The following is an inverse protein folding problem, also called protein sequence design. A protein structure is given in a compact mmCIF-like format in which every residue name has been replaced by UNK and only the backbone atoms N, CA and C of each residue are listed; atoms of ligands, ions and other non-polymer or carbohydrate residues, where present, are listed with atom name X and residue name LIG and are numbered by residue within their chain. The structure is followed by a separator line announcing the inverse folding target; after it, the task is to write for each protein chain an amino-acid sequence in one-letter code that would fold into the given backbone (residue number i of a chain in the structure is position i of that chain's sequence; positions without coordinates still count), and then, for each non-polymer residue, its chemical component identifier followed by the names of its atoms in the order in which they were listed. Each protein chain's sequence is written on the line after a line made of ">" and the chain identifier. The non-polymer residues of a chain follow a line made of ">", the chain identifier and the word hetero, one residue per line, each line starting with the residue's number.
data_IF_254091771900
#
_entry.id   IF_254091771900
#
_cell.length_a   1.000
_cell.length_b   1.000
_cell.length_c   1.000
_cell.angle_alpha   90.00
_cell.angle_beta   90.00
_cell.angle_gamma   90.00
#
_symmetry.space_group_name_H-M   'P 1'
#
loop_
_entity.id
_entity.type
_entity.pdbx_description
1 polymer ?
#
# COMPACT_ATOMS: atom_id res chain seq x y z
N UNK A 1 -36.09 18.46 -52.86
CA UNK A 1 -35.30 19.53 -53.26
C UNK A 1 -33.93 18.94 -53.14
N UNK A 2 -32.99 18.78 -54.17
CA UNK A 2 -31.85 19.70 -53.70
C UNK A 2 -30.76 18.98 -52.93
N UNK A 3 -30.02 17.83 -53.08
CA UNK A 3 -28.84 17.90 -54.10
C UNK A 3 -27.52 18.80 -53.22
N UNK A 4 -26.61 18.22 -52.06
CA UNK A 4 -25.41 18.09 -52.48
C UNK A 4 -24.75 19.77 -52.18
N UNK A 5 -23.59 19.94 -51.60
CA UNK A 5 -22.57 20.60 -52.18
C UNK A 5 -21.17 20.43 -50.81
N UNK A 6 -20.29 19.85 -51.45
CA UNK A 6 -19.28 20.05 -50.92
C UNK A 6 -18.22 21.23 -51.40
N UNK A 7 -16.97 21.65 -50.33
CA UNK A 7 -16.15 22.98 -51.10
C UNK A 7 -14.99 22.54 -49.74
N UNK A 8 -14.05 21.75 -50.11
CA UNK A 8 -12.47 22.09 -49.58
C UNK A 8 -12.20 23.64 -49.49
N UNK A 9 -11.47 24.47 -48.38
CA UNK A 9 -10.31 24.75 -48.19
C UNK A 9 -9.39 25.04 -47.95
N UNK A 10 -7.94 24.23 -48.28
CA UNK A 10 -6.90 24.26 -47.50
C UNK A 10 -6.57 25.43 -47.60
N UNK A 11 -5.62 25.32 -46.29
CA UNK A 11 -4.46 25.94 -46.36
C UNK A 11 -4.32 26.58 -44.73
N UNK A 12 -3.37 26.31 -43.95
CA UNK A 12 -1.90 26.89 -43.19
C UNK A 12 -1.46 25.88 -42.76
N UNK A 13 -0.12 25.88 -43.24
CA UNK A 13 0.72 24.76 -42.16
C UNK A 13 1.86 25.67 -41.49
N UNK A 14 1.53 26.41 -40.20
CA UNK A 14 2.98 26.75 -39.75
C UNK A 14 3.53 26.09 -38.37
N UNK A 15 3.97 25.45 -38.24
CA UNK A 15 5.07 25.40 -36.82
C UNK A 15 4.55 25.67 -35.66
N UNK A 16 4.68 25.23 -34.99
CA UNK A 16 4.56 25.11 -33.33
C UNK A 16 4.90 23.81 -32.51
N UNK A 17 6.13 24.00 -32.41
CA UNK A 17 6.28 22.14 -31.09
C UNK A 17 5.16 21.96 -30.59
N UNK A 18 5.40 20.81 -30.13
CA UNK A 18 4.33 19.39 -29.24
C UNK A 18 4.31 20.16 -27.88
N UNK A 19 3.85 20.66 -27.26
CA UNK A 19 4.01 20.09 -26.00
C UNK A 19 3.49 18.64 -25.76
N UNK A 20 4.88 17.95 -25.85
CA UNK A 20 4.62 16.55 -25.26
C UNK A 20 4.14 16.73 -23.23
N UNK A 21 2.70 16.70 -23.54
CA UNK A 21 2.26 16.45 -21.93
C UNK A 21 2.92 15.18 -21.40
N UNK A 22 3.93 14.95 -21.04
CA UNK A 22 3.88 13.65 -20.15
C UNK A 22 3.15 14.13 -19.10
N UNK A 23 2.20 13.10 -19.15
CA UNK A 23 1.82 13.20 -17.65
C UNK A 23 2.40 12.45 -16.58
N UNK A 24 2.96 13.13 -16.01
CA UNK A 24 3.82 13.06 -14.89
C UNK A 24 3.07 12.74 -13.62
N UNK A 25 3.39 11.70 -12.95
CA UNK A 25 3.03 11.51 -11.44
C UNK A 25 1.61 11.57 -11.51
N UNK A 26 1.01 10.52 -11.55
CA UNK A 26 -0.13 9.89 -10.23
C UNK A 26 0.13 10.75 -8.81
N UNK A 27 -0.67 12.46 -8.67
CA UNK A 27 -0.34 12.16 -7.45
C UNK A 27 -1.26 11.62 -6.96
N UNK A 28 -1.25 10.40 -5.96
CA UNK A 28 -1.74 9.98 -5.01
C UNK A 28 -2.27 10.82 -3.66
N UNK A 29 -3.33 11.86 -4.11
CA UNK A 29 -3.70 12.51 -3.08
C UNK A 29 -5.17 11.34 -2.20
N UNK A 30 -4.18 10.70 -1.58
CA UNK A 30 -4.59 9.80 -0.70
C UNK A 30 -5.54 10.36 0.60
N UNK A 31 -6.64 10.92 0.44
CA UNK A 31 -7.67 11.00 1.30
C UNK A 31 -8.66 9.97 1.56
N UNK A 32 -8.30 8.13 1.08
CA UNK A 32 -8.52 7.09 1.24
C UNK A 32 -8.06 6.80 2.63
N UNK A 33 -9.04 6.40 3.62
CA UNK A 33 -8.84 5.17 4.61
C UNK A 33 -8.09 3.80 4.66
N UNK A 34 -7.60 3.93 5.55
CA UNK A 34 -6.58 2.69 4.96
C UNK A 34 -6.18 2.00 7.09
N UNK A 35 -5.86 0.72 6.87
CA UNK A 35 -5.71 -0.09 7.96
C UNK A 35 -4.93 -1.33 6.92
N UNK A 36 -3.89 -0.97 8.05
CA UNK A 36 -2.83 -1.83 7.68
C UNK A 36 -1.74 -2.10 8.57
N UNK A 37 -1.09 -3.98 8.31
CA UNK A 37 -0.38 -3.94 9.12
C UNK A 37 1.22 -4.35 8.59
N UNK A 38 2.00 -3.72 9.05
CA UNK A 38 3.61 -3.49 8.66
C UNK A 38 4.61 -4.74 9.79
N UNK A 39 5.29 -6.04 8.64
CA UNK A 39 5.95 -6.67 9.09
C UNK A 39 6.99 -6.62 8.69
N UNK A 40 8.21 -7.77 8.88
CA UNK A 40 9.16 -7.72 8.40
C UNK A 40 9.96 -9.00 8.62
N UNK A 41 11.07 -9.35 8.05
CA UNK A 41 11.42 -10.66 8.05
C UNK A 41 12.69 -10.63 9.58
N UNK A 42 12.80 -9.00 9.92
CA UNK A 42 13.38 -9.10 11.42
C UNK A 42 12.14 -9.97 12.69
N UNK A 43 11.06 -10.48 12.16
CA UNK A 43 10.44 -11.45 13.46
C UNK A 43 10.67 -13.06 12.67
N UNK A 44 10.95 -13.53 13.58
CA UNK A 44 11.25 -15.14 13.84
C UNK A 44 9.54 -15.20 12.60
N UNK A 45 9.72 -16.51 11.81
CA UNK A 45 8.90 -16.76 10.79
C UNK A 45 7.66 -17.49 11.25
N UNK A 46 7.62 -18.51 12.23
CA UNK A 46 6.42 -18.39 13.66
C UNK A 46 6.05 -17.45 13.59
N UNK A 47 6.37 -16.92 14.41
CA UNK A 47 5.50 -15.12 14.66
C UNK A 47 4.83 -14.50 13.95
N UNK A 48 5.77 -14.08 12.71
CA UNK A 48 5.03 -13.29 11.32
C UNK A 48 4.65 -14.51 10.79
N UNK A 49 4.33 -15.30 11.02
CA UNK A 49 2.98 -16.43 10.26
C UNK A 49 1.44 -16.22 11.19
N UNK A 50 2.03 -16.18 12.58
CA UNK A 50 0.75 -15.96 13.16
C UNK A 50 0.32 -14.79 13.10
N UNK A 51 1.09 -13.74 13.02
CA UNK A 51 0.42 -12.27 12.53
C UNK A 51 -0.15 -11.98 11.21
N UNK A 52 0.83 -12.37 10.32
CA UNK A 52 -0.35 -12.86 8.33
C UNK A 52 -1.37 -13.12 8.84
N UNK A 53 -1.52 -14.40 9.46
CA UNK A 53 -2.56 -15.11 9.70
C UNK A 53 -3.69 -14.15 10.15
N UNK A 54 -3.27 -13.49 11.36
CA UNK A 54 -4.54 -12.65 11.97
C UNK A 54 -4.72 -11.24 11.51
N UNK A 55 -3.74 -10.74 10.39
CA UNK A 55 -3.98 -9.81 9.77
C UNK A 55 -5.31 -10.39 8.51
N UNK A 56 -4.98 -11.61 8.19
CA UNK A 56 -5.93 -12.37 7.15
C UNK A 56 -7.20 -12.56 7.25
N UNK A 57 -7.35 -13.12 8.80
CA UNK A 57 -8.39 -13.35 8.91
C UNK A 57 -9.77 -12.00 9.51
N UNK A 58 -9.18 -10.69 9.04
CA UNK A 58 -9.67 -9.67 9.67
C UNK A 58 -9.75 -8.53 8.24
N UNK A 59 -8.97 -9.57 7.11
CA UNK A 59 -8.73 -8.45 5.81
C UNK A 59 -7.82 -7.62 5.92
N UNK A 60 -7.07 -7.44 6.33
CA UNK A 60 -6.18 -6.26 6.65
C UNK A 60 -4.48 -6.72 5.89
N UNK A 61 -4.15 -5.74 4.85
CA UNK A 61 -3.42 -6.12 4.07
C UNK A 61 -2.56 -6.22 5.05
N UNK A 62 -1.14 -7.04 4.63
CA UNK A 62 0.34 -6.74 5.26
C UNK A 62 1.05 -6.24 4.42
N UNK A 63 1.92 -5.60 4.36
CA UNK A 63 3.20 -5.04 4.12
C UNK A 63 4.27 -5.26 4.31
N UNK A 64 4.82 -5.96 3.58
CA UNK A 64 6.26 -6.31 4.17
C UNK A 64 7.55 -5.65 4.02
N UNK A 65 8.04 -5.24 4.70
CA UNK A 65 9.59 -4.24 4.57
C UNK A 65 11.12 -5.43 3.85
N UNK A 66 11.21 -4.52 2.59
CA UNK A 66 12.25 -4.76 1.71
C UNK A 66 12.99 -6.08 1.26
N UNK A 67 13.86 -6.55 1.27
CA UNK A 67 14.58 -7.63 0.85
C UNK A 67 15.41 -7.93 1.27
N UNK A 68 15.73 -9.43 1.48
CA UNK A 68 16.60 -10.11 2.20
C UNK A 68 17.58 -10.15 1.77
N UNK A 69 18.70 -9.60 2.89
CA UNK A 69 19.82 -9.53 2.07
C UNK A 69 20.02 -8.83 0.63
N UNK A 70 19.04 -7.64 0.50
CA UNK A 70 19.64 -6.97 -0.58
C UNK A 70 19.18 -7.70 -1.80
N UNK A 71 18.76 -8.45 -1.81
CA UNK A 71 18.33 -9.52 -3.01
C UNK A 71 17.35 -10.15 -3.03
N UNK A 72 16.90 -9.94 -4.34
CA UNK A 72 15.16 -10.26 -4.82
C UNK A 72 14.98 -11.67 -4.67
N UNK A 73 16.16 -12.83 -5.13
CA UNK A 73 15.71 -14.13 -5.26
C UNK A 73 15.86 -14.81 -3.94
N UNK A 74 16.34 -14.29 -2.99
CA UNK A 74 16.73 -14.86 -1.73
C UNK A 74 15.49 -14.53 -0.89
N UNK A 75 14.39 -13.16 -1.53
CA UNK A 75 13.35 -12.61 -0.86
C UNK A 75 12.17 -13.82 -1.15
N UNK A 76 12.23 -13.87 -2.62
CA UNK A 76 11.03 -14.54 -3.28
C UNK A 76 11.12 -16.06 -2.85
N UNK A 77 12.58 -16.75 -2.58
CA UNK A 77 12.15 -17.98 -2.00
C UNK A 77 11.88 -17.90 -0.50
N UNK A 78 12.28 -16.63 0.06
CA UNK A 78 11.77 -16.58 1.57
C UNK A 78 10.43 -16.56 1.71
N UNK A 79 9.73 -15.38 0.86
CA UNK A 79 8.18 -15.76 0.75
C UNK A 79 7.30 -17.20 0.36
N UNK A 80 7.81 -17.46 -0.71
CA UNK A 80 7.21 -19.00 -1.48
C UNK A 80 7.54 -20.05 0.00
N UNK A 81 8.76 -20.36 1.03
CA UNK A 81 8.85 -20.74 1.98
C UNK A 81 7.69 -20.19 2.89
N UNK A 82 7.45 -19.56 3.23
CA UNK A 82 6.33 -18.92 4.41
C UNK A 82 5.26 -19.44 3.56
N UNK A 83 4.66 -19.14 2.60
CA UNK A 83 3.70 -19.55 2.16
C UNK A 83 3.20 -20.72 2.08
N UNK A 84 4.12 -21.67 1.94
CA UNK A 84 4.43 -23.63 1.61
C UNK A 84 4.07 -24.15 2.84
N UNK A 85 4.95 -23.64 3.92
CA UNK A 85 5.13 -24.02 5.16
C UNK A 85 3.99 -23.51 6.42
N UNK A 86 3.85 -22.53 6.11
CA UNK A 86 2.90 -21.72 7.52
C UNK A 86 1.33 -21.65 6.44
N UNK A 87 1.19 -21.84 5.50
CA UNK A 87 -0.27 -21.27 4.35
C UNK A 87 -0.66 -19.48 4.48
N UNK A 88 0.42 -19.07 4.54
CA UNK A 88 0.02 -17.16 4.78
C UNK A 88 -0.09 -16.74 3.39
N UNK A 89 -1.28 -15.91 3.30
CA UNK A 89 -1.15 -14.90 1.69
C UNK A 89 -1.47 -13.44 2.81
N UNK A 90 -2.04 -12.66 1.09
CA UNK A 90 -2.14 -11.59 1.34
C UNK A 90 -1.34 -10.44 1.61
N UNK A 91 0.29 -11.03 1.15
CA UNK A 91 1.45 -10.22 1.52
C UNK A 91 1.58 -9.41 0.32
N UNK A 92 2.28 -7.94 1.04
CA UNK A 92 2.43 -6.96 -0.32
C UNK A 92 3.64 -6.81 -0.29
N UNK A 93 4.82 -6.56 -1.15
CA UNK A 93 6.05 -5.72 -0.57
C UNK A 93 5.94 -4.28 -1.29
N UNK A 94 5.90 -3.48 -0.15
CA UNK A 94 5.36 -1.83 -0.28
C UNK A 94 6.46 -1.02 0.85
N UNK A 95 7.68 -0.51 -0.08
CA UNK A 95 9.03 0.10 0.79
C UNK A 95 8.26 1.48 0.75
N UNK A 96 7.47 2.50 -0.23
CA UNK A 96 6.35 3.67 -0.03
C UNK A 96 6.02 3.66 1.06
N UNK A 97 5.11 2.91 1.26
CA UNK A 97 4.08 2.80 2.06
C UNK A 97 4.66 2.88 3.56
N UNK A 98 6.40 1.96 4.13
CA UNK A 98 6.66 2.39 5.20
C UNK A 98 7.52 3.95 5.87
N UNK A 99 7.52 4.29 4.41
CA UNK A 99 8.16 5.66 4.70
C UNK A 99 7.25 6.56 4.69
N UNK A 100 5.97 6.84 3.75
CA UNK A 100 4.85 7.21 3.95
C UNK A 100 4.35 7.96 5.89
N UNK A 101 4.23 6.44 5.96
CA UNK A 101 3.53 6.45 7.66
C UNK A 101 4.84 7.00 8.50
N UNK A 102 6.20 6.71 8.09
CA UNK A 102 7.07 6.70 8.46
C UNK A 102 7.18 5.67 9.91
N UNK A 103 6.84 4.83 9.87
CA UNK A 103 6.76 3.65 10.07
C UNK A 103 8.21 3.21 10.69
N UNK A 104 8.88 2.88 11.79
CA UNK A 104 10.48 2.62 12.15
C UNK A 104 10.33 1.63 12.52
N UNK A 105 9.82 0.32 13.15
CA UNK A 105 9.66 -0.50 13.64
C UNK A 105 8.45 -1.80 13.55
N UNK A 106 8.60 -2.77 13.93
CA UNK A 106 7.88 -3.68 13.40
C UNK A 106 7.63 -4.90 13.93
N UNK A 107 6.34 -5.59 14.70
CA UNK A 107 5.05 -5.33 14.00
C UNK A 107 4.27 -3.64 14.30
N UNK A 108 3.77 -2.97 13.09
CA UNK A 108 3.38 -2.37 13.72
C UNK A 108 2.08 -2.00 12.72
N UNK A 109 0.57 -1.72 13.32
CA UNK A 109 -0.60 -1.51 12.60
C UNK A 109 -0.74 -0.15 12.89
N UNK A 110 -1.14 0.28 11.68
CA UNK A 110 -1.53 1.40 11.02
C UNK A 110 -3.28 1.51 10.16
N UNK A 111 -3.78 2.56 10.98
CA UNK A 111 -5.12 2.86 10.81
C UNK A 111 -5.04 4.83 10.46
N UNK A 112 -5.55 5.01 8.82
CA UNK A 112 -5.52 6.25 8.90
C UNK A 112 -6.84 6.89 8.33
N UNK A 113 -6.90 7.80 9.16
CA UNK A 113 -8.79 8.09 8.82
C UNK A 113 -8.84 9.99 8.55
N UNK A 114 -8.74 9.64 7.03
CA UNK A 114 -8.88 11.51 6.12
C UNK A 114 -7.11 12.21 6.38
N UNK A 115 -6.67 13.03 7.14
CA UNK A 115 -5.78 13.41 7.37
C UNK A 115 -4.77 12.70 8.42
N UNK A 116 -5.25 12.07 9.19
CA UNK A 116 -4.34 11.58 10.31
C UNK A 116 -4.77 10.13 10.40
N UNK A 117 -3.68 9.74 11.25
CA UNK A 117 -3.41 8.37 11.33
C UNK A 117 -2.51 8.02 12.69
N UNK A 118 -3.16 6.86 13.14
CA UNK A 118 -2.97 6.00 14.91
C UNK A 118 -1.62 4.86 13.88
N UNK A 119 -0.34 4.58 14.88
CA UNK A 119 0.16 3.69 14.88
C UNK A 119 0.29 2.85 16.48
N UNK A 120 0.03 1.61 16.47
CA UNK A 120 0.10 0.89 17.18
C UNK A 120 1.53 0.01 17.20
N UNK A 121 2.58 0.13 17.91
CA UNK A 121 3.65 -1.01 17.69
C UNK A 121 3.74 -2.27 18.91
N UNK A 122 4.95 -3.14 18.81
CA UNK A 122 5.27 -3.78 19.30
C UNK A 122 4.05 -5.24 19.81
N UNK A 123 4.79 -5.69 20.78
CA UNK A 123 4.00 -7.62 21.20
C UNK A 123 2.68 -7.58 21.37
N UNK A 124 2.10 -6.93 20.74
CA UNK A 124 0.17 -6.90 21.10
C UNK A 124 -0.29 -7.93 20.07
N UNK A 125 -1.60 -8.03 20.51
CA UNK A 125 -2.38 -9.02 19.10
C UNK A 125 -3.01 -8.05 18.64
N UNK A 126 -3.37 -8.24 17.09
CA UNK A 126 -4.08 -7.08 16.03
C UNK A 126 -5.64 -6.99 16.78
N UNK A 127 -6.30 -7.70 17.17
CA UNK A 127 -7.44 -7.21 17.52
C UNK A 127 -7.19 -6.52 18.74
N UNK A 128 -5.89 -6.57 19.62
CA UNK A 128 -5.94 -5.38 20.55
C UNK A 128 -4.92 -3.75 20.26
N UNK A 129 -4.46 -4.27 19.15
CA UNK A 129 -3.93 -3.09 18.23
C UNK A 129 -5.75 -2.28 17.93
N UNK A 130 -5.91 -2.94 17.41
CA UNK A 130 -7.76 -2.25 16.62
C UNK A 130 -8.01 -1.98 18.12
N UNK A 131 -8.47 -2.53 19.32
CA UNK A 131 -9.21 -1.53 20.28
C UNK A 131 -8.48 -0.75 20.63
N UNK A 132 -7.22 -0.75 20.66
CA UNK A 132 -6.36 0.76 21.39
C UNK A 132 -6.48 1.55 20.50
N UNK A 133 -6.12 1.56 19.20
CA UNK A 133 -6.79 2.57 18.16
C UNK A 133 -8.34 2.91 18.90
N UNK A 134 -9.46 2.02 18.25
CA UNK A 134 -10.81 2.75 18.70
C UNK A 134 -11.02 3.55 19.77
N UNK A 135 -10.31 3.16 21.11
CA UNK A 135 -10.42 3.49 21.95
C UNK A 135 -10.01 4.58 22.39
N UNK A 136 -8.93 4.72 22.06
CA UNK A 136 -7.94 6.00 22.39
C UNK A 136 -7.01 6.62 21.45
N UNK A 137 -6.95 6.45 19.84
CA UNK A 137 -6.15 7.11 19.19
C UNK A 137 -7.25 8.13 18.74
N UNK A 138 -6.21 8.49 17.66
CA UNK A 138 -7.13 9.99 17.02
C UNK A 138 -7.81 9.87 15.79
N UNK A 139 -7.82 8.01 15.19
CA UNK A 139 -8.89 7.47 13.95
C UNK A 139 -10.15 6.97 15.02
N UNK A 140 -10.60 7.27 16.22
CA UNK A 140 -11.89 6.58 16.83
C UNK A 140 -12.65 7.59 16.49
N UNK A 141 -12.53 9.00 16.48
CA UNK A 141 -13.41 10.05 15.98
C UNK A 141 -13.70 10.31 14.57
N UNK A 142 -13.28 9.45 13.78
CA UNK A 142 -13.42 9.24 12.13
C UNK A 142 -12.77 7.86 11.75
N UNK A 143 -14.03 6.89 11.67
CA UNK A 143 -13.67 5.16 11.59
C UNK A 143 -13.55 4.77 10.27
#
# INVERSE_FOLDING_TARGET
>A
MKRLNAALLFSACLTGSLPVLAEDGTQVTSTENETAYFLSSSLPDKELAILMKAAEAKNIPVYFRGLINDNMDQTAKYMLNLITTYKVRGIQIDPVRFARYGVKQVPALVKKCGDHFDIVYGNVTLSQALDMISQRGDCRDNP
#
